data_IF_074104297784
#
_entry.id   IF_074104297784
#
_cell.length_a   1.000
_cell.length_b   1.000
_cell.length_c   1.000
_cell.angle_alpha   90.00
_cell.angle_beta   90.00
_cell.angle_gamma   90.00
#
_symmetry.space_group_name_H-M   'P 1'
#
loop_
_entity.id
_entity.type
_entity.pdbx_description
1 polymer ?
#
# COMPACT_ATOMS: atom_id res chain seq x y z
N UNK A 1 -8.93 -18.95 24.09
CA UNK A 1 -7.72 -18.92 22.99
C UNK A 1 -7.84 -18.21 21.90
N UNK A 2 -6.97 -16.89 22.56
CA UNK A 2 -6.97 -15.42 21.54
C UNK A 2 -6.40 -16.09 20.04
N UNK A 3 -7.22 -16.51 18.96
CA UNK A 3 -6.59 -16.75 17.44
C UNK A 3 -5.39 -15.03 17.23
N UNK A 4 -4.59 -14.70 17.20
CA UNK A 4 -3.97 -13.29 17.04
C UNK A 4 -4.06 -13.97 15.40
N UNK A 5 -5.28 -13.57 14.63
CA UNK A 5 -4.88 -12.88 13.18
C UNK A 5 -3.60 -12.48 12.77
N UNK A 6 -2.91 -13.42 11.80
CA UNK A 6 -1.40 -13.28 11.27
C UNK A 6 -1.33 -11.42 10.69
N UNK A 7 -0.06 -11.37 10.98
CA UNK A 7 -0.48 -9.49 10.76
C UNK A 7 -0.08 -9.96 9.12
N UNK A 8 -0.95 -9.35 8.49
CA UNK A 8 -0.66 -9.49 6.94
C UNK A 8 0.04 -8.03 6.52
N UNK A 9 0.66 -8.51 5.37
CA UNK A 9 1.55 -7.43 5.09
C UNK A 9 0.67 -6.61 4.54
N UNK A 10 -0.30 -7.39 3.43
CA UNK A 10 -1.20 -6.41 2.20
C UNK A 10 -2.26 -7.09 1.87
N UNK A 11 -2.45 -6.82 0.96
CA UNK A 11 -3.74 -7.89 -0.04
C UNK A 11 -3.38 -7.96 -1.38
N UNK A 12 -3.74 -8.90 -2.09
CA UNK A 12 -3.52 -8.75 -3.60
C UNK A 12 -4.92 -9.73 -3.91
N UNK A 13 -4.95 -8.74 -5.10
CA UNK A 13 -6.15 -9.53 -5.95
C UNK A 13 -5.61 -10.73 -7.37
N UNK A 14 -6.35 -11.49 -7.10
CA UNK A 14 -5.53 -12.60 -7.84
C UNK A 14 -7.13 -13.10 -9.12
N UNK A 15 -6.77 -12.65 -10.03
CA UNK A 15 -8.13 -12.91 -11.47
C UNK A 15 -7.84 -13.99 -12.02
N UNK A 16 -8.31 -15.00 -12.11
CA UNK A 16 -7.89 -16.43 -12.73
C UNK A 16 -9.08 -17.18 -12.56
N UNK A 17 -9.73 -18.13 -13.61
CA UNK A 17 -10.66 -19.34 -13.65
C UNK A 17 -9.69 -20.50 -13.16
N UNK A 18 -8.08 -20.50 -13.00
CA UNK A 18 -7.67 -22.15 -13.32
C UNK A 18 -7.16 -22.11 -11.75
N UNK A 19 -7.98 -22.98 -11.17
CA UNK A 19 -7.81 -23.16 -9.78
C UNK A 19 -6.31 -23.91 -9.25
N UNK A 20 -5.41 -24.41 -10.27
CA UNK A 20 -4.34 -24.82 -9.87
C UNK A 20 -3.29 -23.94 -9.45
N UNK A 21 -3.14 -22.94 -10.74
CA UNK A 21 -2.78 -21.81 -10.57
C UNK A 21 -3.06 -20.72 -9.48
N UNK A 22 -4.56 -20.71 -9.27
CA UNK A 22 -4.58 -19.80 -8.12
C UNK A 22 -4.23 -20.41 -6.84
N UNK A 23 -4.58 -21.94 -6.48
CA UNK A 23 -3.87 -22.76 -5.63
C UNK A 23 -2.57 -21.66 -5.45
N UNK A 24 -1.24 -22.56 -6.71
CA UNK A 24 -0.40 -22.14 -6.29
C UNK A 24 0.73 -20.80 -5.31
N UNK A 25 -0.08 -19.79 -6.17
CA UNK A 25 -0.17 -18.54 -6.36
C UNK A 25 -0.43 -17.75 -4.86
N UNK A 26 -1.66 -18.19 -4.49
CA UNK A 26 -2.27 -18.10 -2.71
C UNK A 26 -1.09 -18.46 -1.88
N UNK A 27 -0.72 -19.68 -1.74
CA UNK A 27 0.19 -20.42 -1.20
C UNK A 27 1.37 -19.76 -1.37
N UNK A 28 2.06 -19.13 -2.21
CA UNK A 28 3.20 -18.31 -2.83
C UNK A 28 3.11 -16.66 -1.83
N UNK A 29 2.13 -16.25 -2.22
CA UNK A 29 1.81 -15.04 -1.46
C UNK A 29 1.68 -15.06 0.14
N UNK A 30 1.14 -16.10 0.18
CA UNK A 30 1.11 -16.24 1.96
C UNK A 30 2.50 -16.05 2.30
N UNK A 31 2.90 -16.78 1.77
CA UNK A 31 4.47 -17.43 2.30
C UNK A 31 4.90 -15.77 2.50
N UNK A 32 4.94 -15.00 2.11
CA UNK A 32 5.05 -13.58 2.08
C UNK A 32 4.36 -12.70 3.13
N UNK A 33 3.67 -13.02 3.88
CA UNK A 33 2.13 -12.79 4.92
C UNK A 33 1.00 -12.10 4.04
N UNK A 34 1.00 -12.04 3.11
CA UNK A 34 0.07 -11.74 1.85
C UNK A 34 -1.12 -12.28 2.03
N UNK A 35 -2.43 -11.64 2.34
CA UNK A 35 -3.71 -11.99 1.69
C UNK A 35 -4.14 -11.98 0.42
N UNK A 36 -4.21 -13.05 -0.05
CA UNK A 36 -4.92 -13.03 -1.44
C UNK A 36 -6.38 -13.31 -1.61
N UNK A 37 -7.05 -12.42 -2.30
CA UNK A 37 -8.34 -12.29 -2.91
C UNK A 37 -8.52 -13.06 -4.34
N UNK A 38 -9.43 -14.11 -4.55
CA UNK A 38 -9.36 -14.66 -5.86
C UNK A 38 -10.71 -14.19 -6.67
N UNK A 39 -10.40 -13.94 -7.65
CA UNK A 39 -12.16 -13.65 -8.25
C UNK A 39 -11.69 -14.52 -9.27
N UNK A 40 -12.83 -15.16 -10.36
CA UNK A 40 -13.14 -15.45 -11.52
C UNK A 40 -13.21 -14.90 -12.61
N UNK A 41 -14.02 -13.96 -12.67
CA UNK A 41 -14.12 -12.78 -13.82
C UNK A 41 -13.84 -11.38 -12.87
N UNK A 42 -13.89 -10.54 -14.34
CA UNK A 42 -13.42 -9.37 -14.37
C UNK A 42 -14.21 -8.58 -13.67
N UNK A 43 -15.31 -8.37 -14.02
CA UNK A 43 -16.67 -7.32 -13.14
C UNK A 43 -16.07 -7.62 -12.02
N UNK A 44 -16.52 -8.53 -11.17
CA UNK A 44 -16.14 -8.67 -9.88
C UNK A 44 -15.01 -8.60 -9.82
N UNK A 45 -13.35 -8.03 -10.23
CA UNK A 45 -12.34 -7.42 -9.84
C UNK A 45 -12.61 -6.00 -9.88
N UNK A 46 -12.95 -5.99 -11.13
CA UNK A 46 -13.38 -4.00 -11.31
C UNK A 46 -13.93 -3.51 -10.02
N UNK A 47 -14.98 -4.25 -9.71
CA UNK A 47 -15.65 -3.96 -8.58
C UNK A 47 -15.23 -3.54 -7.19
N UNK A 48 -13.89 -4.69 -7.09
CA UNK A 48 -13.55 -4.81 -5.80
C UNK A 48 -12.34 -4.00 -5.45
N UNK A 49 -11.93 -3.50 -6.72
CA UNK A 49 -11.04 -2.32 -7.04
C UNK A 49 -11.11 -1.08 -7.14
N UNK A 50 -12.71 -0.98 -7.44
CA UNK A 50 -12.99 0.43 -7.06
C UNK A 50 -13.41 0.83 -5.60
N UNK A 51 -13.74 -0.21 -4.82
CA UNK A 51 -14.08 -0.03 -3.45
C UNK A 51 -12.66 -0.01 -2.66
N UNK A 52 -11.05 -0.60 -3.02
CA UNK A 52 -10.06 -0.61 -2.05
C UNK A 52 -8.82 -0.49 -2.95
N UNK A 53 -7.88 -0.72 -2.06
CA UNK A 53 -6.67 -0.65 -2.74
C UNK A 53 -5.90 -1.90 -2.68
N UNK A 54 -5.48 -2.37 -2.93
CA UNK A 54 -4.78 -3.79 -3.14
C UNK A 54 -2.94 -3.66 -3.72
N UNK A 55 -1.79 -3.83 -2.99
CA UNK A 55 -0.94 -3.34 -2.76
C UNK A 55 -0.29 -4.44 -4.47
N UNK A 56 -0.94 -5.57 -4.76
CA UNK A 56 -0.39 -6.47 -5.70
C UNK A 56 -1.77 -6.57 -6.71
N UNK A 57 -1.74 -7.00 -7.91
CA UNK A 57 -2.67 -7.46 -8.73
C UNK A 57 -2.04 -8.22 -9.64
N UNK A 58 -2.88 -9.65 -9.56
CA UNK A 58 -2.21 -10.62 -10.44
C UNK A 58 -3.59 -10.98 -11.69
N UNK A 59 -3.09 -10.88 -12.61
CA UNK A 59 -4.09 -11.35 -14.00
C UNK A 59 -3.61 -12.51 -14.78
N UNK A 60 -5.02 -13.36 -14.86
CA UNK A 60 -4.93 -14.67 -16.03
C UNK A 60 -5.29 -14.11 -17.18
N UNK A 61 -4.01 -14.03 -18.13
CA UNK A 61 -4.07 -13.93 -19.98
C UNK A 61 -5.67 -14.73 -20.31
N UNK A 62 -5.40 -16.12 -19.54
CA UNK A 62 -6.46 -17.17 -20.03
C UNK A 62 -7.73 -16.63 -20.16
N UNK A 63 -7.74 -15.52 -19.27
CA UNK A 63 -9.39 -14.96 -19.45
C UNK A 63 -9.82 -14.10 -20.87
N UNK A 64 -8.91 -14.44 -22.43
CA UNK A 64 -8.86 -14.11 -23.30
C UNK A 64 -8.80 -12.20 -23.20
N UNK A 65 -9.20 -11.47 -24.50
CA UNK A 65 -9.23 -10.06 -24.54
C UNK A 65 -8.90 -9.00 -23.20
N UNK A 66 -10.35 -10.13 -22.24
CA UNK A 66 -10.87 -9.26 -21.21
C UNK A 66 -9.15 -9.05 -20.33
N UNK A 67 -8.38 -10.10 -20.35
CA UNK A 67 -7.43 -10.47 -19.21
C UNK A 67 -6.78 -8.88 -19.43
N UNK A 68 -5.97 -8.06 -20.63
CA UNK A 68 -5.77 -6.66 -21.16
C UNK A 68 -6.40 -6.01 -20.53
N UNK A 69 -7.69 -6.32 -21.23
CA UNK A 69 -8.93 -4.67 -20.46
C UNK A 69 -8.27 -4.59 -18.84
N UNK A 70 -8.30 -5.53 -18.29
CA UNK A 70 -8.40 -5.63 -16.93
C UNK A 70 -7.14 -4.62 -16.29
N UNK A 71 -5.79 -5.40 -16.68
CA UNK A 71 -4.89 -4.69 -16.80
C UNK A 71 -5.13 -2.96 -16.99
N UNK A 72 -5.49 -2.80 -18.00
CA UNK A 72 -5.41 -1.35 -18.50
C UNK A 72 -6.51 -0.40 -17.33
N UNK A 73 -7.22 -1.29 -17.13
CA UNK A 73 -8.54 -0.47 -15.46
C UNK A 73 -7.83 -0.77 -14.47
N UNK A 74 -6.81 -1.49 -14.09
CA UNK A 74 -5.94 -1.26 -12.81
C UNK A 74 -4.97 0.11 -12.89
N UNK A 75 -4.41 -0.04 -14.53
CA UNK A 75 -3.44 1.32 -14.49
C UNK A 75 -3.96 2.67 -14.42
N UNK A 76 -5.50 2.73 -15.03
CA UNK A 76 -6.32 3.63 -15.05
C UNK A 76 -6.83 3.99 -13.76
N UNK A 77 -6.82 3.07 -12.61
CA UNK A 77 -7.21 2.96 -11.24
C UNK A 77 -6.51 4.28 -10.61
N UNK A 78 -7.81 4.99 -10.06
CA UNK A 78 -7.17 6.36 -9.22
C UNK A 78 -6.42 5.21 -7.71
N UNK A 79 -6.54 4.47 -7.01
CA UNK A 79 -6.69 3.86 -5.93
C UNK A 79 -5.64 2.87 -6.37
N UNK A 80 -5.78 2.07 -7.86
CA UNK A 80 -4.41 0.76 -7.94
C UNK A 80 -3.82 1.20 -9.03
N UNK A 81 -3.76 2.50 -9.64
CA UNK A 81 -2.84 2.13 -10.72
C UNK A 81 -1.43 2.38 -10.30
N UNK A 82 -0.80 2.43 -9.13
CA UNK A 82 0.30 2.24 -8.82
C UNK A 82 0.79 0.57 -8.00
N UNK A 83 -0.08 -0.29 -8.11
CA UNK A 83 -0.42 -1.44 -7.88
C UNK A 83 0.70 -2.41 -8.73
N UNK A 84 1.52 -3.24 -7.57
CA UNK A 84 2.38 -4.12 -8.93
C UNK A 84 1.46 -5.19 -9.32
N UNK A 85 1.69 -5.09 -10.35
CA UNK A 85 1.08 -5.77 -11.25
C UNK A 85 1.96 -7.05 -11.73
N UNK A 86 0.98 -8.37 -11.71
CA UNK A 86 1.32 -9.60 -12.27
C UNK A 86 0.50 -10.46 -13.41
N UNK A 87 0.91 -10.60 -14.65
CA UNK A 87 0.91 -11.37 -15.66
C UNK A 87 0.51 -12.91 -15.78
N UNK A 88 0.04 -13.60 -16.15
CA UNK A 88 0.03 -15.43 -16.38
C UNK A 88 -0.27 -15.20 -17.58
N UNK A 89 1.11 -15.53 -18.90
CA UNK A 89 1.18 -15.66 -19.95
C UNK A 89 1.23 -17.21 -20.48
N UNK A 90 0.67 -17.86 -21.88
CA UNK A 90 0.87 -18.81 -22.45
C UNK A 90 1.91 -19.03 -23.65
N UNK A 91 2.16 -17.55 -24.24
CA UNK A 91 2.93 -17.44 -25.40
C UNK A 91 3.92 -16.11 -25.37
N UNK A 92 4.49 -15.99 -25.96
CA UNK A 92 5.40 -14.34 -26.35
C UNK A 92 5.16 -13.55 -26.63
N UNK A 93 3.74 -13.78 -27.18
CA UNK A 93 2.49 -12.73 -28.28
C UNK A 93 2.05 -12.13 -26.87
N UNK A 94 1.54 -12.72 -25.68
CA UNK A 94 0.70 -12.31 -24.45
C UNK A 94 1.51 -11.61 -23.64
N UNK A 95 2.81 -12.24 -23.48
CA UNK A 95 3.95 -11.50 -22.69
C UNK A 95 4.29 -10.00 -23.26
N UNK A 96 4.66 -9.86 -24.25
CA UNK A 96 4.60 -8.65 -25.30
C UNK A 96 3.56 -7.76 -25.27
N UNK A 97 2.24 -8.40 -25.24
CA UNK A 97 0.81 -7.71 -25.20
C UNK A 97 1.10 -7.29 -23.58
N UNK A 98 0.74 -7.85 -22.61
CA UNK A 98 1.05 -7.82 -21.03
C UNK A 98 2.32 -6.43 -20.60
N UNK A 99 3.60 -6.68 -21.42
CA UNK A 99 3.88 -5.71 -20.99
C UNK A 99 4.36 -4.19 -21.74
N UNK A 100 3.26 -3.90 -22.65
CA UNK A 100 3.11 -2.96 -23.53
C UNK A 100 1.50 -2.28 -22.77
N UNK A 101 0.93 -3.24 -21.79
CA UNK A 101 -0.35 -2.62 -21.35
C UNK A 101 0.02 -2.23 -19.56
N UNK A 102 1.46 -2.65 -19.37
CA UNK A 102 1.72 -2.17 -18.00
C UNK A 102 2.02 -3.03 -16.79
N UNK A 103 2.13 -4.13 -17.05
CA UNK A 103 2.36 -5.31 -16.47
C UNK A 103 3.84 -5.15 -15.71
N UNK A 104 3.59 -5.21 -14.64
CA UNK A 104 5.06 -4.87 -13.37
C UNK A 104 5.92 -6.24 -13.92
N UNK A 105 5.52 -7.95 -13.88
CA UNK A 105 5.82 -8.94 -13.85
C UNK A 105 5.19 -9.75 -14.88
N UNK A 106 5.85 -10.64 -15.84
CA UNK A 106 5.57 -11.84 -16.10
C UNK A 106 5.31 -13.22 -15.64
N UNK A 107 4.74 -13.86 -15.72
CA UNK A 107 4.63 -15.19 -15.02
C UNK A 107 4.58 -16.45 -16.28
N UNK A 108 5.20 -16.83 -16.93
CA UNK A 108 5.11 -17.50 -17.88
C UNK A 108 4.71 -18.71 -17.68
N UNK A 109 3.60 -19.61 -18.01
CA UNK A 109 3.57 -20.88 -18.11
C UNK A 109 4.14 -21.71 -18.80
N UNK A 110 4.47 -23.22 -18.32
CA UNK A 110 4.40 -23.78 -16.85
C UNK A 110 4.90 -23.04 -15.92
N UNK A 111 3.88 -23.48 -14.79
CA UNK A 111 3.88 -22.13 -13.37
C UNK A 111 4.68 -22.95 -12.85
N UNK A 112 6.17 -22.98 -12.38
CA UNK A 112 6.83 -23.55 -11.56
C UNK A 112 6.90 -22.94 -10.42
N UNK A 113 7.67 -23.54 -8.80
CA UNK A 113 7.40 -22.94 -7.97
C UNK A 113 8.81 -22.24 -7.49
N UNK A 114 9.60 -22.52 -8.53
CA UNK A 114 10.72 -21.35 -8.55
C UNK A 114 10.77 -20.25 -9.24
N UNK A 115 10.25 -20.33 -10.61
CA UNK A 115 9.96 -19.34 -11.50
C UNK A 115 8.59 -17.92 -10.72
N UNK A 116 7.63 -18.57 -9.67
CA UNK A 116 7.02 -17.95 -9.11
C UNK A 116 7.79 -17.22 -7.89
N UNK A 117 8.72 -18.23 -7.03
CA UNK A 117 9.56 -17.81 -5.97
C UNK A 117 10.55 -16.72 -6.41
N UNK A 118 11.11 -16.94 -7.72
CA UNK A 118 12.17 -15.71 -8.11
C UNK A 118 11.46 -14.60 -8.39
N UNK A 119 10.23 -14.59 -8.92
CA UNK A 119 9.35 -13.41 -9.65
C UNK A 119 9.19 -12.52 -8.64
N UNK A 120 8.34 -13.69 -7.42
CA UNK A 120 8.24 -12.89 -5.96
C UNK A 120 9.37 -12.10 -4.90
N UNK A 121 10.41 -12.90 -4.99
CA UNK A 121 11.55 -12.37 -4.31
C UNK A 121 11.72 -10.82 -4.67
N UNK A 122 11.93 -11.12 -6.16
CA UNK A 122 12.42 -9.32 -7.01
C UNK A 122 11.17 -8.39 -6.73
N UNK A 123 9.66 -9.07 -7.02
CA UNK A 123 8.52 -8.14 -6.79
C UNK A 123 8.49 -7.23 -5.23
N UNK A 124 9.11 -8.49 -4.24
CA UNK A 124 8.58 -7.95 -2.86
C UNK A 124 8.97 -6.45 -2.20
N UNK A 125 10.26 -6.08 -2.94
CA UNK A 125 10.64 -5.26 -2.56
C UNK A 125 9.57 -3.86 -3.13
N UNK A 126 9.24 -4.06 -4.28
CA UNK A 126 7.96 -3.22 -5.18
C UNK A 126 7.13 -2.79 -4.39
N UNK A 127 6.54 -4.00 -3.71
CA UNK A 127 5.20 -4.36 -3.14
C UNK A 127 5.29 -3.90 -1.77
N UNK A 128 6.26 -3.70 -0.99
CA UNK A 128 6.64 -3.25 0.13
C UNK A 128 6.52 -1.64 0.13
N UNK A 129 7.04 -0.90 -0.87
CA UNK A 129 7.30 0.40 -1.49
C UNK A 129 5.88 1.03 -1.28
N UNK A 130 4.53 -0.02 -2.23
CA UNK A 130 3.41 0.18 -2.64
C UNK A 130 2.66 0.32 -1.20
N UNK A 131 2.88 -0.99 -0.26
CA UNK A 131 2.78 -0.35 1.25
C UNK A 131 2.45 0.60 2.02
N UNK A 132 3.90 0.41 2.20
CA UNK A 132 4.37 1.95 2.82
C UNK A 132 3.88 3.44 2.42
N UNK A 133 3.48 3.27 0.95
CA UNK A 133 2.54 4.49 0.67
C UNK A 133 1.51 4.93 1.40
N UNK A 134 0.57 3.61 1.37
CA UNK A 134 -0.57 3.85 2.08
C UNK A 134 -0.38 3.24 3.55
N UNK A 135 0.42 3.18 4.20
CA UNK A 135 0.81 2.78 5.41
C UNK A 135 0.27 4.15 6.51
N UNK A 136 -0.32 3.67 7.88
CA UNK A 136 -0.90 4.38 8.68
C UNK A 136 -0.97 4.23 9.88
N UNK A 137 0.09 4.37 10.34
CA UNK A 137 0.66 4.32 11.73
C UNK A 137 -0.26 4.78 12.88
N UNK A 138 -0.85 3.79 13.73
CA UNK A 138 -1.95 4.17 14.62
C UNK A 138 -0.52 5.20 16.16
N UNK A 139 -0.83 6.35 16.11
CA UNK A 139 -0.02 6.70 17.32
C UNK A 139 -0.56 8.03 17.79
N UNK A 140 -0.66 8.36 19.10
CA UNK A 140 -1.35 9.78 19.63
C UNK A 140 0.05 9.97 20.49
N UNK A 141 0.65 11.25 19.02
CA UNK A 141 1.36 12.66 19.92
C UNK A 141 0.77 13.51 19.80
N UNK A 142 0.67 14.83 20.64
CA UNK A 142 0.23 16.18 20.62
C UNK A 142 0.86 16.97 19.04
N UNK A 143 0.19 17.96 18.81
CA UNK A 143 -0.07 18.70 17.72
C UNK A 143 -0.35 19.80 18.13
N UNK A 144 0.16 20.58 16.82
CA UNK A 144 0.24 22.08 16.83
C UNK A 144 -0.06 22.55 15.53
N UNK A 145 -1.12 23.28 15.54
CA UNK A 145 -1.41 23.47 14.21
C UNK A 145 -1.48 25.13 14.19
N UNK A 146 -0.60 25.87 13.43
CA UNK A 146 -0.47 26.99 13.06
C UNK A 146 -1.22 27.42 11.71
N UNK A 147 -2.40 28.75 12.29
CA UNK A 147 -3.11 29.04 10.78
C UNK A 147 -2.99 30.32 10.89
N UNK A 148 -1.86 30.71 9.39
CA UNK A 148 -1.61 32.42 9.23
C UNK A 148 -2.99 33.62 10.33
N UNK A 149 -4.02 33.20 9.96
CA UNK A 149 -4.98 34.31 10.61
C UNK A 149 -5.47 34.01 11.47
N UNK A 150 -5.44 33.12 12.21
CA UNK A 150 -5.91 32.37 13.41
C UNK A 150 -5.23 32.47 14.22
N UNK A 151 -6.02 31.78 15.99
CA UNK A 151 -5.48 31.27 16.91
C UNK A 151 -4.63 30.04 16.61
N UNK A 152 -3.53 29.44 17.12
CA UNK A 152 -2.87 28.02 16.98
C UNK A 152 -4.05 27.12 17.73
N UNK A 153 -4.01 25.75 16.69
CA UNK A 153 -4.82 24.93 17.53
C UNK A 153 -4.23 23.85 17.84
N UNK A 154 -4.67 23.27 18.90
CA UNK A 154 -3.82 21.70 19.45
C UNK A 154 -4.80 20.82 19.23
N UNK A 155 -4.34 19.46 19.41
CA UNK A 155 -4.97 18.20 18.94
C UNK A 155 -4.04 17.16 19.27
N UNK A 156 -4.29 16.44 18.84
CA UNK A 156 -3.31 14.56 19.03
C UNK A 156 -3.72 14.02 17.64
N UNK A 157 -3.10 13.02 17.41
CA UNK A 157 -3.00 12.39 16.23
C UNK A 157 -3.45 11.42 16.27
N UNK A 158 -4.55 10.73 15.72
CA UNK A 158 -5.14 9.21 15.51
C UNK A 158 -3.94 8.37 15.00
N UNK A 159 -3.47 8.73 13.54
CA UNK A 159 -2.37 8.24 13.12
C UNK A 159 -1.98 9.50 12.04
N UNK A 160 -0.64 8.59 11.69
CA UNK A 160 0.44 9.41 10.61
C UNK A 160 0.68 8.62 9.73
N UNK A 161 0.90 8.81 8.23
CA UNK A 161 1.07 8.68 7.18
C UNK A 161 2.28 9.26 6.49
N UNK A 162 2.65 8.88 5.43
CA UNK A 162 3.66 9.63 4.36
C UNK A 162 3.46 10.79 4.01
N UNK A 163 1.75 11.06 3.81
CA UNK A 163 1.38 11.93 3.20
C UNK A 163 0.07 12.94 3.86
N UNK A 164 -0.16 12.88 5.37
CA UNK A 164 -0.77 13.46 5.99
C UNK A 164 -1.28 12.50 6.90
N UNK A 165 -1.86 13.04 8.05
CA UNK A 165 -2.22 12.34 9.43
C UNK A 165 -3.83 12.84 9.67
N UNK A 166 -4.48 11.95 10.51
CA UNK A 166 -5.53 12.43 11.05
C UNK A 166 -5.45 12.37 12.56
N UNK A 167 -6.32 13.41 13.03
CA UNK A 167 -5.77 13.98 14.45
C UNK A 167 -7.49 14.36 14.85
N UNK A 168 -7.13 14.05 16.24
CA UNK A 168 -8.71 14.74 17.12
C UNK A 168 -8.31 16.24 17.56
N UNK A 169 -9.15 17.06 17.58
CA UNK A 169 -9.12 18.44 17.82
C UNK A 169 -10.39 19.06 18.52
N UNK A 170 -10.61 19.41 19.38
CA UNK A 170 -11.87 20.45 20.06
C UNK A 170 -12.19 21.96 19.55
N UNK A 171 -11.55 22.13 18.25
CA UNK A 171 -11.50 23.24 17.45
C UNK A 171 -11.59 23.09 15.80
N UNK A 172 -13.02 23.25 15.60
CA UNK A 172 -13.69 22.87 13.92
C UNK A 172 -12.43 23.53 12.77
N UNK A 173 -11.81 22.66 12.41
CA UNK A 173 -11.22 23.15 11.35
C UNK A 173 -12.23 22.76 9.88
N UNK A 174 -12.25 23.89 9.06
CA UNK A 174 -13.05 23.28 7.70
C UNK A 174 -12.03 22.90 6.63
N UNK A 175 -13.06 21.67 6.04
CA UNK A 175 -12.18 21.27 4.50
C UNK A 175 -11.61 22.35 3.92
N UNK A 176 -10.32 22.68 3.40
CA UNK A 176 -9.64 23.19 1.86
C UNK A 176 -8.91 24.09 3.25
N UNK A 177 -9.16 24.31 4.42
CA UNK A 177 -8.13 25.53 5.15
C UNK A 177 -6.59 24.30 5.30
N UNK A 178 -5.48 25.66 5.60
CA UNK A 178 -4.44 25.28 5.37
C UNK A 178 -3.69 26.25 6.98
N UNK A 179 -2.53 24.89 7.34
CA UNK A 179 -2.13 25.35 8.38
C UNK A 179 -0.83 24.50 8.34
N UNK A 180 -0.11 25.02 8.89
CA UNK A 180 1.58 24.34 9.30
C UNK A 180 1.41 23.56 10.61
N UNK A 181 1.29 22.07 10.04
CA UNK A 181 1.84 21.30 11.68
C UNK A 181 2.80 21.13 12.30
N UNK A 182 2.59 21.07 13.06
CA UNK A 182 4.56 20.16 14.32
C UNK A 182 4.20 19.14 15.20
N UNK A 183 4.75 18.06 15.08
CA UNK A 183 5.10 17.77 16.28
C UNK A 183 6.00 16.94 16.39
N UNK A 184 6.07 15.66 17.08
CA UNK A 184 6.87 15.08 17.71
C UNK A 184 6.73 13.43 17.38
N UNK A 185 7.64 12.93 16.46
CA UNK A 185 7.70 11.01 16.45
C UNK A 185 8.64 10.55 17.69
N UNK A 186 7.65 9.85 18.28
CA UNK A 186 8.24 8.47 18.92
C UNK A 186 9.72 7.96 18.40
N UNK A 187 11.01 7.65 19.41
CA UNK A 187 11.22 6.95 19.19
C UNK A 187 11.89 6.26 17.88
N UNK A 188 13.06 7.31 17.83
CA UNK A 188 13.43 8.58 17.97
C UNK A 188 12.82 9.77 18.21
N UNK A 189 12.86 10.49 19.35
CA UNK A 189 12.29 12.22 19.05
C UNK A 189 12.72 13.02 18.02
N UNK A 190 12.04 12.90 16.85
CA UNK A 190 12.18 13.94 16.00
C UNK A 190 11.06 14.36 15.59
N UNK A 191 11.67 15.97 15.49
CA UNK A 191 10.35 17.64 15.49
C UNK A 191 10.36 17.28 13.68
N UNK A 192 8.68 17.30 13.54
CA UNK A 192 8.27 17.00 11.87
C UNK A 192 7.78 18.34 12.03
N UNK A 193 7.75 19.46 10.66
CA UNK A 193 6.90 20.41 10.76
C UNK A 193 6.46 20.36 9.28
N UNK A 194 5.26 20.05 8.80
CA UNK A 194 4.83 20.17 7.63
C UNK A 194 3.32 21.42 7.30
N UNK A 195 3.80 21.75 5.73
CA UNK A 195 2.68 22.89 5.57
C UNK A 195 1.58 21.69 5.11
N UNK A 196 0.28 22.00 5.42
CA UNK A 196 -0.86 21.27 5.50
C UNK A 196 -2.36 21.67 4.80
N UNK A 197 -2.91 21.11 4.20
CA UNK A 197 -4.45 21.01 4.00
C UNK A 197 -5.12 20.22 4.76
N UNK A 198 -6.54 20.53 5.17
CA UNK A 198 -7.59 19.72 5.92
C UNK A 198 -8.04 19.33 4.15
N UNK A 199 -8.43 17.94 4.47
CA UNK A 199 -9.00 17.31 3.47
C UNK A 199 -10.59 17.09 4.15
N UNK A 200 -10.61 16.85 5.29
CA UNK A 200 -11.78 16.23 5.95
C UNK A 200 -11.83 16.61 7.19
N UNK A 201 -13.15 16.83 7.84
CA UNK A 201 -13.93 16.66 9.27
C UNK A 201 -14.57 15.71 9.15
N UNK A 202 -15.20 15.03 11.05
CA UNK A 202 -16.19 14.57 10.91
C UNK A 202 -16.63 15.25 12.01
N UNK A 203 -18.39 14.59 12.71
CA UNK A 203 -18.68 15.17 13.94
C UNK A 203 -17.81 14.59 15.37
N UNK A 204 -17.45 13.93 14.91
CA UNK A 204 -16.87 13.37 16.26
C UNK A 204 -15.40 14.14 16.46
N UNK A 205 -15.00 14.85 16.16
CA UNK A 205 -13.74 16.13 16.05
C UNK A 205 -12.84 15.63 15.72
N UNK A 206 -12.62 14.56 14.56
CA UNK A 206 -11.57 14.18 13.91
C UNK A 206 -11.31 14.96 12.45
N UNK A 207 -10.23 15.39 12.02
CA UNK A 207 -10.29 15.89 10.85
C UNK A 207 -8.49 15.00 10.05
N UNK A 208 -9.07 15.25 8.77
CA UNK A 208 -8.00 14.23 8.18
C UNK A 208 -6.92 15.47 7.17
N UNK A 209 -5.49 15.76 7.40
CA UNK A 209 -4.89 16.58 7.10
C UNK A 209 -3.60 15.93 5.76
N UNK A 210 -3.79 16.61 4.61
CA UNK A 210 -2.69 16.03 3.70
C UNK A 210 -1.47 16.85 4.09
N UNK A 211 -0.09 16.25 4.05
CA UNK A 211 1.05 17.12 3.55
C UNK A 211 1.02 17.47 1.96
N UNK A 212 0.98 18.73 1.85
CA UNK A 212 1.25 19.50 0.95
C UNK A 212 2.63 19.74 0.11
N UNK A 213 3.47 20.87 1.72
CA UNK A 213 4.73 20.57 1.62
C UNK A 213 5.39 20.26 3.07
N UNK A 214 6.46 19.20 2.78
CA UNK A 214 7.27 18.62 3.97
C UNK A 214 9.04 19.03 3.59
N UNK A 215 9.58 19.67 4.31
CA UNK A 215 11.48 19.90 4.32
C UNK A 215 12.12 18.26 3.88
N UNK A 216 13.04 18.29 3.21
CA UNK A 216 13.55 17.08 2.59
C UNK A 216 13.71 16.34 4.29
N UNK A 217 14.88 16.71 4.99
CA UNK A 217 14.98 16.11 6.00
C UNK A 217 13.78 15.41 6.87
N UNK A 218 12.89 16.25 7.29
CA UNK A 218 11.61 15.98 7.99
C UNK A 218 10.65 14.47 6.86
N UNK A 219 10.83 14.54 6.18
CA UNK A 219 9.92 13.59 4.89
C UNK A 219 10.93 12.29 4.89
N UNK A 220 12.69 13.07 4.74
CA UNK A 220 13.02 11.18 5.25
C UNK A 220 13.02 10.64 6.83
N UNK A 221 13.26 11.31 7.18
CA UNK A 221 12.60 11.17 8.61
C UNK A 221 11.54 10.30 9.15
N UNK A 222 10.47 11.06 8.55
CA UNK A 222 9.07 10.39 9.24
C UNK A 222 9.16 9.08 8.00
N UNK A 223 9.76 9.24 6.61
CA UNK A 223 9.97 7.85 5.78
C UNK A 223 10.75 6.70 6.68
N UNK A 224 11.86 7.08 7.58
CA UNK A 224 12.39 6.05 7.71
C UNK A 224 11.71 5.28 9.16
N UNK A 225 11.31 6.30 9.98
CA UNK A 225 10.08 6.19 11.00
C UNK A 225 8.92 5.10 10.72
N UNK A 226 8.62 5.24 9.91
CA UNK A 226 7.29 4.88 9.40
C UNK A 226 7.63 3.66 8.69
N UNK A 227 8.96 3.48 7.89
CA UNK A 227 9.43 1.94 7.39
C UNK A 227 10.08 1.39 9.12
N UNK A 228 10.58 1.64 9.60
CA UNK A 228 10.72 1.17 10.80
C UNK A 228 9.34 0.70 11.45
N UNK A 229 8.25 1.19 11.74
CA UNK A 229 7.24 0.59 12.63
C UNK A 229 6.46 -0.16 11.76
N UNK A 230 6.18 -0.31 10.23
CA UNK A 230 6.12 -1.29 9.12
C UNK A 230 6.53 -2.38 9.29
N UNK A 231 7.91 -2.50 9.75
CA UNK A 231 8.83 -3.64 9.79
C UNK A 231 8.87 -5.02 10.79
N UNK A 232 8.62 -3.39 12.27
CA UNK A 232 8.04 -4.34 13.51
C UNK A 232 6.39 -4.88 13.51
N UNK A 233 5.83 -4.69 12.31
CA UNK A 233 4.72 -5.26 12.28
C UNK A 233 4.63 -6.91 11.69
N UNK A 234 5.83 -6.72 10.61
CA UNK A 234 5.66 -7.95 9.92
C UNK A 234 6.33 -9.30 10.59
N UNK A 235 5.50 -10.43 10.22
CA UNK A 235 6.03 -11.61 11.14
C UNK A 235 7.58 -12.12 10.60
N UNK A 236 8.40 -12.25 11.49
CA UNK A 236 9.64 -12.66 11.73
C UNK A 236 9.75 -13.63 10.53
N UNK A 237 9.39 -14.87 9.67
CA UNK A 237 9.79 -14.85 9.04
C UNK A 237 9.44 -14.87 7.74
N UNK A 238 9.06 -13.26 7.80
CA UNK A 238 9.29 -12.94 6.23
C UNK A 238 10.37 -11.90 5.97
N UNK A 239 10.78 -11.38 7.21
CA UNK A 239 11.87 -11.07 7.77
C UNK A 239 13.02 -11.46 7.28
N UNK A 240 13.32 -12.78 7.72
CA UNK A 240 14.44 -13.70 7.79
C UNK A 240 14.36 -14.19 6.26
N UNK A 241 13.56 -14.46 5.47
CA UNK A 241 13.70 -14.97 4.20
C UNK A 241 14.27 -13.71 3.27
N UNK A 242 14.21 -12.82 3.06
CA UNK A 242 14.27 -11.54 2.28
C UNK A 242 15.41 -10.46 3.02
N UNK A 243 16.15 -10.40 4.39
CA UNK A 243 16.94 -10.23 4.96
C UNK A 243 18.78 -10.23 4.50
N UNK A 244 18.48 -11.66 4.53
CA UNK A 244 19.41 -12.23 4.12
C UNK A 244 20.43 -12.00 2.71
N UNK A 245 19.53 -11.74 1.94
CA UNK A 245 19.91 -11.32 0.61
C UNK A 245 20.45 -10.17 -0.15
N UNK A 246 20.09 -9.15 0.95
CA UNK A 246 21.07 -7.68 0.87
C UNK A 246 22.32 -7.97 0.76
N UNK A 247 22.79 -8.45 1.75
CA UNK A 247 24.34 -9.07 1.70
C UNK A 247 25.31 -9.49 1.40
N UNK A 248 24.89 -10.21 -0.19
CA UNK A 248 25.70 -11.20 -1.14
C UNK A 248 25.95 -10.46 -2.28
#
# INVERSE_FOLDING_TARGET
MNTTSPNLVGTVLLVSRDAIASRQLTNAMQQLAMSVEVCVDISAAADRMSRRKFEGVIIDLALGGQGIVCLEHVRASASNRTAVTFTLTSSSQETAQALNAGSSFVLQRPLTSESIGHTLKIAYGLIMRERRRYFRYPVAVPVVLNRKTAPEVFGQTVNISERGMALSTLTPLAPGSEATVQFTLPDPLVRITAESKVCWNNEKGEVGLSFHFLPFDCASQLQSWLAQKLEQQLPQLVTNKFCESSLS
#
